data_IF_946629738834
#
_entry.id   IF_946629738834
#
_cell.length_a   1.000
_cell.length_b   1.000
_cell.length_c   1.000
_cell.angle_alpha   90.00
_cell.angle_beta   90.00
_cell.angle_gamma   90.00
#
_symmetry.space_group_name_H-M   'P 1'
#
loop_
_entity.id
_entity.type
_entity.pdbx_description
1 polymer ?
#
# COMPACT_ATOMS: atom_id res chain seq x y z
N UNK A 1 1.48 -3.41 -12.74
CA UNK A 1 2.02 -4.44 -12.56
C UNK A 1 1.45 -4.74 -11.36
N UNK A 2 0.66 -6.24 -11.46
CA UNK A 2 0.54 -6.54 -9.66
C UNK A 2 1.56 -7.55 -9.48
N UNK A 3 1.88 -7.77 -7.87
CA UNK A 3 2.76 -8.62 -7.53
C UNK A 3 2.96 -8.70 -5.51
N UNK A 4 3.22 -9.45 -5.18
CA UNK A 4 3.98 -9.33 -4.27
C UNK A 4 4.70 -8.76 -3.30
N UNK A 5 4.14 -8.13 -2.56
CA UNK A 5 5.23 -7.19 -2.14
C UNK A 5 6.17 -7.89 -0.43
N UNK A 6 7.45 -8.06 -1.04
CA UNK A 6 8.79 -8.50 0.75
C UNK A 6 9.16 -7.15 0.64
N UNK A 7 8.44 -6.65 2.18
CA UNK A 7 8.44 -5.33 2.06
C UNK A 7 10.41 -5.40 3.11
N UNK A 8 11.37 -4.71 2.99
CA UNK A 8 12.72 -4.75 3.96
C UNK A 8 12.40 -4.77 5.12
N UNK A 9 11.87 -4.21 5.97
CA UNK A 9 11.19 -3.48 7.29
C UNK A 9 9.96 -3.54 7.79
N UNK A 10 9.03 -5.06 7.38
CA UNK A 10 8.26 -5.32 7.54
C UNK A 10 7.71 -5.53 8.64
N UNK A 11 6.65 -4.70 9.19
CA UNK A 11 5.72 -5.09 10.92
C UNK A 11 5.86 -6.65 11.02
N UNK A 12 5.82 -7.48 12.40
CA UNK A 12 5.95 -9.00 12.79
C UNK A 12 4.85 -9.24 12.54
N UNK A 13 4.70 -10.24 11.91
CA UNK A 13 3.21 -10.58 11.45
C UNK A 13 2.60 -10.27 10.10
N UNK A 14 3.03 -9.19 9.57
CA UNK A 14 2.20 -8.80 8.19
C UNK A 14 2.22 -9.82 7.39
N UNK A 15 0.70 -10.05 6.71
CA UNK A 15 1.05 -11.13 5.56
C UNK A 15 1.45 -10.19 4.67
N UNK A 16 1.79 -11.09 3.26
CA UNK A 16 2.38 -11.03 2.16
C UNK A 16 1.48 -9.83 1.31
N UNK A 17 1.75 -8.60 1.35
CA UNK A 17 0.28 -8.29 0.50
C UNK A 17 0.45 -8.08 -0.69
N UNK A 18 -1.00 -8.05 -1.18
CA UNK A 18 -0.92 -7.82 -3.16
C UNK A 18 -1.11 -6.48 -3.34
N UNK A 19 -0.08 -5.81 -3.98
CA UNK A 19 0.12 -4.62 -4.41
C UNK A 19 -0.01 -4.70 -5.99
N UNK A 20 -0.19 -3.20 -6.47
CA UNK A 20 -0.05 -2.72 -7.67
C UNK A 20 1.39 -1.85 -8.06
N UNK A 21 2.16 -2.79 -8.33
CA UNK A 21 3.18 -1.09 -8.89
C UNK A 21 3.18 0.08 -9.93
N UNK A 22 3.41 1.04 -9.66
CA UNK A 22 2.85 2.26 -10.16
C UNK A 22 4.24 3.09 -10.21
N UNK A 23 4.51 4.03 -10.97
CA UNK A 23 5.64 4.83 -11.45
C UNK A 23 6.20 5.54 -9.69
N UNK A 24 5.23 5.99 -9.32
CA UNK A 24 5.64 6.00 -8.12
C UNK A 24 5.14 6.09 -6.50
N UNK A 25 5.59 4.44 -6.74
CA UNK A 25 4.98 3.99 -5.63
C UNK A 25 4.25 2.95 -5.61
N UNK A 26 3.70 2.08 -4.55
CA UNK A 26 2.87 0.82 -5.25
C UNK A 26 1.29 1.17 -4.60
N UNK A 27 0.12 0.68 -5.15
CA UNK A 27 -0.69 0.60 -4.17
C UNK A 27 -1.77 -0.79 -3.86
N UNK A 28 -1.70 -0.55 -2.45
CA UNK A 28 -2.01 -1.54 -1.88
C UNK A 28 -3.52 -2.34 -2.43
N UNK A 29 -3.87 -3.73 -2.89
CA UNK A 29 -4.79 -4.15 -3.60
C UNK A 29 -5.28 -4.62 -2.79
N UNK A 30 -4.52 -5.46 -1.77
CA UNK A 30 -5.38 -6.44 -0.85
C UNK A 30 -4.23 -6.75 0.03
N UNK A 31 -4.70 -6.97 1.21
CA UNK A 31 -3.65 -7.90 2.50
C UNK A 31 -3.23 -9.21 2.38
N UNK A 32 -4.15 -9.84 1.85
CA UNK A 32 -3.21 -11.51 1.25
C UNK A 32 -3.94 -11.47 -0.14
N UNK A 33 -2.87 -13.13 -0.58
CA UNK A 33 -3.35 -13.62 -1.81
C UNK A 33 -5.31 -14.03 -1.88
N UNK A 34 -5.30 -14.35 -0.63
CA UNK A 34 -6.79 -14.98 -0.30
C UNK A 34 -7.51 -13.94 -0.93
N UNK A 35 -7.57 -12.90 0.16
CA UNK A 35 -8.67 -11.66 0.25
C UNK A 35 -8.86 -11.07 -1.72
N UNK A 36 -7.41 -11.41 -1.92
CA UNK A 36 -7.28 -10.34 -3.42
C UNK A 36 -8.17 -11.65 -4.62
N UNK A 37 -7.60 -12.93 -4.53
CA UNK A 37 -8.12 -13.67 -4.96
C UNK A 37 -9.81 -13.89 -5.25
N UNK A 38 -10.34 -13.90 -3.68
CA UNK A 38 -12.00 -13.89 -3.14
C UNK A 38 -12.82 -12.28 -4.04
N UNK A 39 -11.75 -11.67 -3.95
CA UNK A 39 -12.58 -10.28 -4.88
C UNK A 39 -12.43 -10.08 -6.03
N UNK A 40 -11.46 -11.05 -6.59
CA UNK A 40 -11.53 -11.38 -7.86
C UNK A 40 -12.78 -11.86 -8.55
N UNK A 41 -13.36 -13.23 -7.87
CA UNK A 41 -13.65 -14.15 -7.87
C UNK A 41 -15.26 -13.21 -7.71
N UNK A 42 -15.46 -12.55 -6.94
CA UNK A 42 -17.12 -11.74 -6.77
C UNK A 42 -17.26 -10.50 -7.85
N UNK A 43 -16.25 -9.94 -8.05
CA UNK A 43 -16.17 -9.00 -9.26
C UNK A 43 -16.92 -9.68 -10.40
N UNK A 44 -15.58 -10.78 -10.84
CA UNK A 44 -16.02 -11.70 -12.05
C UNK A 44 -17.62 -12.25 -12.31
N UNK A 45 -18.32 -12.71 -10.61
CA UNK A 45 -19.93 -13.05 -10.14
C UNK A 45 -20.60 -12.05 -10.71
N UNK A 46 -20.39 -10.80 -10.16
CA UNK A 46 -21.01 -9.56 -10.34
C UNK A 46 -21.36 -8.92 -11.47
N UNK A 47 -20.39 -9.90 -12.28
CA UNK A 47 -20.19 -9.35 -13.99
C UNK A 47 -21.01 -10.25 -15.01
N UNK A 48 -21.21 -11.19 -14.92
CA UNK A 48 -22.30 -12.47 -15.23
C UNK A 48 -22.86 -11.71 -17.06
N UNK A 49 -22.86 -10.11 -16.64
CA UNK A 49 -24.01 -9.84 -17.62
C UNK A 49 -23.23 -9.27 -18.87
N UNK A 50 -21.87 -9.10 -18.75
CA UNK A 50 -20.59 -8.90 -19.90
C UNK A 50 -20.04 -10.12 -20.48
N UNK A 51 -20.53 -11.33 -20.48
CA UNK A 51 -20.07 -12.17 -20.74
C UNK A 51 -18.94 -12.79 -20.15
N UNK A 52 -18.48 -13.11 -18.59
CA UNK A 52 -17.55 -13.85 -18.55
C UNK A 52 -17.71 -15.02 -18.25
N UNK A 53 -16.60 -15.72 -19.30
CA UNK A 53 -16.62 -17.30 -19.66
C UNK A 53 -16.45 -17.80 -18.26
N UNK A 54 -16.11 -17.56 -16.99
CA UNK A 54 -15.45 -17.84 -15.72
C UNK A 54 -14.15 -18.33 -15.49
N UNK A 55 -13.09 -17.19 -16.43
CA UNK A 55 -11.70 -17.78 -16.85
C UNK A 55 -11.12 -17.80 -15.21
N UNK A 56 -11.53 -16.67 -14.72
CA UNK A 56 -10.65 -16.70 -13.52
C UNK A 56 -11.16 -17.81 -12.22
N UNK A 57 -12.60 -18.31 -12.04
CA UNK A 57 -13.17 -19.29 -11.42
C UNK A 57 -11.98 -20.61 -11.91
N UNK A 58 -12.01 -21.13 -13.19
CA UNK A 58 -10.80 -21.86 -13.85
C UNK A 58 -9.50 -21.56 -13.31
N UNK A 59 -9.28 -20.54 -13.23
CA UNK A 59 -7.69 -20.27 -13.29
C UNK A 59 -7.44 -20.54 -11.61
N UNK A 60 -8.30 -20.02 -10.76
CA UNK A 60 -8.04 -19.88 -9.88
C UNK A 60 -8.20 -21.60 -8.49
N UNK A 61 -9.22 -22.03 -9.41
CA UNK A 61 -8.98 -23.83 -9.31
C UNK A 61 -9.29 -24.34 -8.11
N UNK A 62 -8.46 -24.82 -7.08
CA UNK A 62 -8.88 -25.34 -5.68
C UNK A 62 -8.92 -24.35 -5.08
N UNK A 63 -7.94 -23.36 -5.21
CA UNK A 63 -7.72 -22.06 -4.14
C UNK A 63 -9.13 -21.32 -3.88
N UNK A 64 -9.65 -21.12 -5.60
CA UNK A 64 -11.03 -20.40 -5.32
C UNK A 64 -12.19 -21.20 -5.11
N UNK A 65 -12.31 -22.18 -5.20
CA UNK A 65 -13.21 -22.92 -4.61
C UNK A 65 -13.53 -23.00 -2.84
N UNK A 66 -12.47 -22.85 -2.39
CA UNK A 66 -12.11 -22.75 -1.06
C UNK A 66 -12.50 -21.35 -0.37
N UNK A 67 -12.48 -20.15 -1.73
CA UNK A 67 -12.58 -18.76 -1.15
C UNK A 67 -14.15 -18.20 -1.64
N UNK A 68 -14.29 -18.60 -2.63
CA UNK A 68 -16.06 -18.09 -3.34
C UNK A 68 -16.60 -19.13 -3.82
N UNK A 69 -17.95 -19.20 -3.67
CA UNK A 69 -18.76 -19.96 -4.37
C UNK A 69 -19.75 -19.30 -5.69
N UNK A 70 -19.84 -19.37 -6.84
CA UNK A 70 -20.42 -18.95 -8.14
C UNK A 70 -21.80 -18.87 -7.54
N UNK A 71 -22.36 -17.55 -7.55
CA UNK A 71 -23.75 -17.11 -7.17
C UNK A 71 -23.88 -16.72 -5.84
N UNK A 72 -23.18 -16.66 -4.54
CA UNK A 72 -23.21 -16.42 -3.45
C UNK A 72 -23.46 -14.92 -3.46
N UNK A 73 -22.93 -14.24 -4.18
CA UNK A 73 -23.36 -12.36 -4.01
C UNK A 73 -24.84 -12.30 -4.54
N UNK A 74 -25.31 -12.70 -5.38
CA UNK A 74 -26.61 -12.57 -5.84
C UNK A 74 -27.50 -13.09 -4.97
N UNK A 75 -27.27 -14.31 -4.20
CA UNK A 75 -27.95 -15.08 -2.60
C UNK A 75 -28.01 -14.23 -1.50
N UNK A 76 -26.78 -13.58 -1.61
CA UNK A 76 -26.57 -12.78 -0.51
C UNK A 76 -27.70 -11.20 0.02
N UNK A 77 -28.15 -11.24 -0.85
CA UNK A 77 -29.24 -10.19 -1.28
C UNK A 77 -28.55 -8.44 -0.99
N UNK A 78 -27.23 -8.51 -0.85
CA UNK A 78 -26.97 -7.36 -0.43
C UNK A 78 -26.92 -6.04 -2.06
N UNK A 79 -27.42 -5.25 -1.78
CA UNK A 79 -27.76 -4.35 -2.92
C UNK A 79 -26.80 -4.04 -3.58
N UNK A 80 -25.38 -4.04 -3.22
CA UNK A 80 -24.54 -3.31 -4.32
C UNK A 80 -22.77 -4.02 -3.76
N UNK A 81 -22.48 -4.48 -4.73
CA UNK A 81 -20.44 -5.03 -4.68
C UNK A 81 -20.12 -4.33 -3.86
N UNK A 82 -20.03 -3.40 -3.51
CA UNK A 82 -18.72 -2.73 -2.64
C UNK A 82 -19.46 -3.05 -0.57
N UNK A 83 -20.24 -2.75 -1.15
CA UNK A 83 -20.96 -3.79 0.40
C UNK A 83 -20.95 -5.14 0.35
N UNK A 84 -21.00 -5.81 -0.25
CA UNK A 84 -20.75 -7.63 -0.13
C UNK A 84 -18.94 -7.15 -0.35
N UNK A 85 -18.51 -7.13 -0.80
CA UNK A 85 -17.29 -6.85 -0.59
C UNK A 85 -16.51 -6.80 0.48
N UNK A 86 -16.73 -5.36 1.50
CA UNK A 86 -16.57 -4.85 2.46
C UNK A 86 -17.28 -5.96 3.55
N UNK A 87 -18.30 -6.48 3.77
CA UNK A 87 -18.97 -7.63 4.72
C UNK A 87 -18.46 -8.68 4.54
N UNK A 88 -18.18 -9.18 3.01
CA UNK A 88 -17.84 -10.48 3.47
C UNK A 88 -16.34 -11.11 2.99
N UNK A 89 -15.77 -10.11 2.15
CA UNK A 89 -14.35 -10.51 1.78
C UNK A 89 -13.53 -9.74 2.50
N UNK A 90 -13.24 -8.46 2.72
CA UNK A 90 -12.54 -7.30 3.71
C UNK A 90 -12.05 -6.43 3.31
N UNK A 91 -11.28 -5.79 4.15
CA UNK A 91 -11.14 -4.12 3.79
C UNK A 91 -10.48 -3.93 2.64
N UNK A 92 -10.63 -3.14 1.42
CA UNK A 92 -9.96 -2.64 1.06
C UNK A 92 -9.54 -1.44 0.70
N UNK A 93 -8.35 -0.45 0.82
CA UNK A 93 -8.64 0.68 0.16
C UNK A 93 -8.95 1.25 -0.72
N UNK A 94 -9.38 0.81 -1.99
CA UNK A 94 -10.34 1.64 -2.60
C UNK A 94 -11.48 1.43 -2.42
N UNK A 95 -11.71 0.43 -1.68
CA UNK A 95 -13.45 0.42 -1.61
C UNK A 95 -13.74 1.41 -0.55
N UNK A 96 -12.80 1.65 0.46
CA UNK A 96 -12.83 2.79 1.47
C UNK A 96 -12.69 4.01 0.73
N UNK A 97 -11.95 4.35 -0.16
CA UNK A 97 -12.11 5.60 -0.57
C UNK A 97 -13.42 6.07 -1.85
N UNK A 98 -13.64 4.97 -2.40
CA UNK A 98 -15.25 5.13 -3.03
C UNK A 98 -16.11 5.06 -2.32
N UNK A 99 -16.23 4.89 -1.02
CA UNK A 99 -17.37 4.69 -0.13
C UNK A 99 -17.42 6.47 0.57
N UNK A 100 -16.24 7.09 0.61
CA UNK A 100 -15.61 8.50 1.09
C UNK A 100 -16.55 9.36 0.23
N UNK A 101 -16.62 8.84 -1.15
CA UNK A 101 -16.18 9.41 -2.10
C UNK A 101 -17.81 10.06 -2.86
N UNK A 102 -18.89 8.68 -2.39
CA UNK A 102 -20.31 8.70 -2.26
C UNK A 102 -20.90 8.92 -1.47
N UNK A 103 -20.06 9.36 0.14
CA UNK A 103 -20.66 9.99 0.78
C UNK A 103 -20.67 11.77 0.45
N UNK A 104 -19.46 11.96 0.10
CA UNK A 104 -19.55 13.32 -0.56
C UNK A 104 -20.53 13.89 -1.53
N UNK A 105 -20.88 12.86 -1.95
CA UNK A 105 -22.05 12.93 -3.98
C UNK A 105 -23.05 13.06 -3.06
N UNK A 106 -23.58 12.32 -1.63
CA UNK A 106 -24.80 12.12 -1.17
C UNK A 106 -25.25 13.73 -0.39
N UNK A 107 -24.09 14.51 -0.39
CA UNK A 107 -23.92 15.61 0.68
C UNK A 107 -23.72 14.97 2.14
N UNK A 108 -23.46 13.82 2.48
CA UNK A 108 -23.06 13.15 3.83
C UNK A 108 -21.67 13.81 4.09
N UNK A 109 -21.35 14.83 4.22
CA UNK A 109 -20.03 15.34 4.82
C UNK A 109 -19.68 14.29 6.28
N UNK A 110 -20.44 14.26 7.08
CA UNK A 110 -20.45 13.73 8.65
C UNK A 110 -19.62 12.26 8.03
N UNK A 111 -20.67 11.84 7.56
CA UNK A 111 -20.18 10.08 7.53
C UNK A 111 -19.29 10.31 6.35
N UNK A 112 -18.53 11.24 5.30
CA UNK A 112 -17.26 11.28 4.84
C UNK A 112 -15.98 11.37 5.93
N UNK A 113 -16.40 12.17 6.50
CA UNK A 113 -15.05 12.14 7.71
C UNK A 113 -14.82 10.88 8.38
N UNK A 114 -15.93 10.45 8.97
CA UNK A 114 -15.96 9.44 9.66
C UNK A 114 -15.79 8.14 9.22
N UNK A 115 -15.96 7.63 7.73
CA UNK A 115 -15.21 6.85 7.24
C UNK A 115 -13.67 7.31 6.64
N UNK A 116 -13.19 8.30 6.64
CA UNK A 116 -11.75 8.95 5.93
C UNK A 116 -10.93 8.20 7.29
N UNK A 117 -11.50 9.08 8.42
CA UNK A 117 -10.62 9.11 9.31
C UNK A 117 -10.72 7.27 10.07
N UNK A 118 -12.06 6.31 9.42
CA UNK A 118 -11.91 4.84 10.03
C UNK A 118 -10.73 4.61 9.29
N UNK A 119 -10.28 5.23 7.99
CA UNK A 119 -9.40 4.18 7.14
C UNK A 119 -7.98 4.48 7.40
N UNK A 120 -7.60 5.58 8.43
CA UNK A 120 -6.41 5.28 8.82
C UNK A 120 -6.28 4.75 10.28
N UNK A 121 -7.01 3.91 10.56
CA UNK A 121 -6.89 3.21 11.57
C UNK A 121 -5.27 1.87 11.48
N UNK A 122 -4.38 2.17 12.49
CA UNK A 122 -3.29 1.77 12.20
C UNK A 122 -3.33 0.00 11.86
N UNK A 123 -3.90 -0.79 12.09
CA UNK A 123 -4.24 -2.15 12.21
C UNK A 123 -5.48 -2.22 11.06
N UNK A 124 -5.79 -1.49 10.15
CA UNK A 124 -6.35 -1.94 8.86
C UNK A 124 -5.52 -2.34 7.78
N UNK A 125 -4.62 -1.41 7.30
CA UNK A 125 -3.41 -1.83 6.57
C UNK A 125 -2.16 -0.74 6.79
N UNK A 126 -1.49 -1.67 7.89
CA UNK A 126 -0.33 -1.29 8.95
C UNK A 126 0.98 -0.82 7.52
N UNK A 127 1.39 0.14 8.23
CA UNK A 127 2.61 0.71 7.16
C UNK A 127 2.64 1.19 6.14
N UNK A 128 1.57 1.32 5.48
CA UNK A 128 0.78 2.02 4.50
C UNK A 128 0.57 3.79 5.08
N UNK A 129 0.82 4.03 3.79
CA UNK A 129 0.93 6.32 4.27
C UNK A 129 -0.52 6.47 3.08
N UNK A 130 -1.07 5.79 2.39
CA UNK A 130 -1.77 5.98 1.41
C UNK A 130 -3.54 6.51 2.55
N UNK A 131 -3.56 5.91 3.62
CA UNK A 131 -4.88 6.05 4.28
C UNK A 131 -4.91 7.62 4.57
N UNK A 132 -3.35 8.01 5.21
CA UNK A 132 -3.56 9.08 5.71
C UNK A 132 -2.89 10.51 4.66
N UNK A 133 -2.79 10.04 3.49
CA UNK A 133 -2.88 10.87 3.05
C UNK A 133 -4.05 11.43 2.44
N UNK A 134 -5.31 10.00 2.22
CA UNK A 134 -6.14 10.16 1.11
C UNK A 134 -7.60 11.09 2.74
N UNK A 135 -6.49 10.75 3.73
CA UNK A 135 -7.80 11.48 5.25
C UNK A 135 -7.77 12.84 5.01
N UNK A 136 -6.14 13.32 4.77
CA UNK A 136 -5.66 14.95 4.14
C UNK A 136 -6.42 15.15 3.34
N UNK A 137 -6.73 14.92 2.21
CA UNK A 137 -7.23 14.87 0.93
C UNK A 137 -8.90 15.84 1.30
N UNK A 138 -9.72 14.25 2.28
CA UNK A 138 -10.96 14.53 2.84
C UNK A 138 -10.36 15.60 3.53
N UNK A 139 -10.08 16.05 4.20
CA UNK A 139 -9.95 17.20 5.42
C UNK A 139 -9.76 18.30 5.04
N UNK A 140 -8.71 18.39 3.90
CA UNK A 140 -8.60 20.04 2.96
C UNK A 140 -9.88 19.90 1.74
N UNK A 141 -10.87 19.06 1.27
CA UNK A 141 -12.32 19.32 0.80
C UNK A 141 -13.16 19.85 1.80
N UNK A 142 -13.39 19.85 3.16
CA UNK A 142 -13.93 20.56 3.71
C UNK A 142 -13.28 21.64 4.45
N UNK A 143 -12.23 22.19 4.22
CA UNK A 143 -11.76 23.26 4.90
C UNK A 143 -10.92 23.15 6.42
N UNK A 144 -10.51 21.67 6.67
CA UNK A 144 -9.77 21.64 7.79
C UNK A 144 -8.45 21.42 7.55
N UNK A 145 -8.11 22.95 7.59
CA UNK A 145 -6.57 22.47 6.03
C UNK A 145 -5.25 22.17 8.04
N UNK A 146 -5.68 22.62 8.58
CA UNK A 146 -4.94 22.10 10.05
C UNK A 146 -4.60 20.87 10.18
N UNK A 147 -5.93 20.18 10.29
CA UNK A 147 -6.18 18.56 10.77
C UNK A 147 -5.55 18.08 9.06
N UNK A 148 -5.80 18.47 8.15
CA UNK A 148 -5.16 17.78 6.74
C UNK A 148 -3.47 17.78 6.97
N UNK A 149 -2.91 18.97 7.30
CA UNK A 149 -1.66 19.64 7.52
C UNK A 149 -0.91 17.78 8.20
N UNK A 150 -1.60 17.80 9.80
CA UNK A 150 -1.29 16.63 10.45
C UNK A 150 -1.46 15.46 9.75
N UNK A 151 -2.67 15.28 9.35
CA UNK A 151 -2.49 13.85 8.38
C UNK A 151 -1.31 13.42 7.40
N UNK A 152 -1.12 14.24 6.68
CA UNK A 152 -0.05 14.21 6.16
C UNK A 152 1.27 14.52 6.18
N UNK A 153 1.97 15.05 7.36
CA UNK A 153 2.91 14.65 8.42
C UNK A 153 2.76 13.12 8.65
N UNK A 154 1.86 12.60 9.30
CA UNK A 154 1.51 10.97 9.71
C UNK A 154 1.86 10.29 8.26
N UNK A 155 1.42 10.77 7.22
CA UNK A 155 1.72 9.59 5.86
C UNK A 155 3.25 10.14 5.79
N UNK A 156 3.98 10.93 5.71
CA UNK A 156 4.85 11.09 5.55
C UNK A 156 6.30 10.58 6.52
N UNK A 157 5.33 9.64 7.73
CA UNK A 157 6.47 9.27 8.70
C UNK A 157 6.29 7.61 8.05
N UNK A 158 5.53 7.32 7.27
CA UNK A 158 5.40 5.96 6.32
C UNK A 158 6.43 5.93 5.27
N UNK A 159 6.43 5.18 4.86
CA UNK A 159 7.46 4.73 3.22
C UNK A 159 7.31 5.43 2.27
N UNK A 160 7.74 5.83 1.84
CA UNK A 160 7.01 7.39 0.42
C UNK A 160 6.47 6.20 -0.80
N UNK A 161 7.08 5.01 -0.90
CA UNK A 161 6.62 4.21 -2.11
C UNK A 161 4.89 3.29 -1.30
N UNK A 162 4.53 3.93 -0.05
CA UNK A 162 2.96 3.80 -0.02
C UNK A 162 2.31 4.70 -0.03
N UNK A 163 2.32 5.92 -0.57
CA UNK A 163 1.71 6.64 -0.47
C UNK A 163 0.59 7.21 -1.24
N UNK A 164 0.69 6.25 -2.61
CA UNK A 164 -0.62 6.23 -3.58
C UNK A 164 -0.09 7.57 -4.47
N UNK A 165 0.55 8.49 -4.35
CA UNK A 165 0.58 9.62 -4.81
C UNK A 165 2.73 9.99 -4.89
N UNK A 166 2.97 10.54 -6.06
CA UNK A 166 3.84 11.54 -5.81
C UNK A 166 4.29 12.07 -3.77
N UNK A 167 5.82 11.97 -3.74
CA UNK A 167 6.02 12.28 -2.61
C UNK A 167 5.54 13.97 -2.31
N UNK A 168 5.96 14.64 -3.35
CA UNK A 168 5.95 16.43 -3.49
C UNK A 168 4.31 16.59 -3.07
N UNK A 169 3.35 15.89 -4.09
CA UNK A 169 2.20 15.98 -3.64
C UNK A 169 1.77 16.12 -2.02
N UNK A 170 1.84 15.32 -0.94
CA UNK A 170 2.02 14.91 0.66
C UNK A 170 2.82 16.03 1.27
N UNK A 171 3.80 16.10 0.84
CA UNK A 171 4.65 17.25 1.28
C UNK A 171 4.16 18.62 0.89
N UNK A 172 3.59 18.80 0.28
CA UNK A 172 2.67 20.28 0.04
C UNK A 172 1.93 20.24 0.85
N UNK A 173 1.20 19.51 1.66
CA UNK A 173 -0.02 19.16 2.40
C UNK A 173 0.47 19.69 3.82
N UNK A 174 1.87 18.71 3.72
CA UNK A 174 2.38 18.80 5.28
C UNK A 174 2.98 19.98 5.38
N UNK A 175 2.80 20.67 4.29
CA UNK A 175 4.39 21.76 4.36
C UNK A 175 5.50 21.65 4.49
N UNK A 176 5.98 20.73 4.05
CA UNK A 176 7.72 20.41 4.29
C UNK A 176 8.60 20.41 3.04
N UNK A 177 9.38 21.10 3.41
CA UNK A 177 10.59 21.40 2.44
C UNK A 177 11.15 20.36 2.03
N UNK A 178 12.51 20.10 1.01
CA UNK A 178 13.12 19.28 0.40
C UNK A 178 14.38 18.37 1.87
N UNK A 179 14.65 19.22 3.01
CA UNK A 179 15.09 18.91 3.99
C UNK A 179 14.88 17.36 4.11
N UNK A 180 13.58 16.60 3.94
CA UNK A 180 13.54 15.34 4.37
C UNK A 180 14.59 14.32 3.51
N UNK A 181 14.37 14.85 2.13
CA UNK A 181 14.57 14.13 0.57
C UNK A 181 15.94 13.93 1.26
N UNK A 182 16.69 15.12 1.50
CA UNK A 182 18.38 15.31 1.84
C UNK A 182 18.92 14.31 3.33
N UNK A 183 17.99 14.53 4.05
CA UNK A 183 18.32 13.82 5.25
C UNK A 183 18.09 12.05 4.81
N UNK A 184 17.62 11.98 3.57
CA UNK A 184 17.29 10.11 3.58
C UNK A 184 18.64 9.97 2.74
N UNK A 185 18.93 10.90 1.80
CA UNK A 185 19.84 10.69 1.28
C UNK A 185 21.36 10.56 2.25
N UNK A 186 21.29 11.23 3.07
CA UNK A 186 22.52 11.06 4.24
C UNK A 186 22.52 9.92 5.00
N UNK A 187 21.06 9.73 5.20
CA UNK A 187 21.11 7.72 5.49
C UNK A 187 21.62 6.75 4.65
N UNK A 188 21.09 6.52 3.12
CA UNK A 188 22.13 5.93 2.46
C UNK A 188 23.60 6.03 2.55
N UNK A 189 23.72 7.23 3.07
CA UNK A 189 25.42 6.95 2.44
C UNK A 189 26.24 6.64 3.70
N UNK A 190 27.85 5.86 2.82
CA UNK A 190 28.29 5.50 3.89
C UNK A 190 28.99 6.12 5.63
N UNK A 191 28.94 7.43 5.54
CA UNK A 191 28.78 8.11 7.23
C UNK A 191 27.42 7.88 7.99
N UNK A 192 26.33 7.64 6.93
CA UNK A 192 24.89 7.80 7.82
C UNK A 192 25.04 5.86 8.09
N UNK A 193 25.50 5.57 7.35
CA UNK A 193 25.52 3.68 7.90
C UNK A 193 26.56 3.43 9.19
N UNK A 194 27.79 4.55 9.17
CA UNK A 194 28.51 4.08 10.16
C UNK A 194 28.18 4.87 11.50
N UNK A 195 27.01 5.97 10.93
CA UNK A 195 26.67 6.61 12.67
C UNK A 195 25.67 5.63 13.17
N UNK A 196 24.62 4.72 12.21
CA UNK A 196 23.69 3.45 12.66
C UNK A 196 24.24 2.95 13.14
N UNK A 197 25.73 2.21 12.88
CA UNK A 197 26.48 1.06 13.41
C UNK A 197 26.93 1.41 14.97
N UNK A 198 27.10 2.92 15.00
CA UNK A 198 27.86 3.35 16.68
C UNK A 198 26.97 4.04 16.89
N UNK A 199 25.66 3.86 17.08
CA UNK A 199 24.85 3.88 17.45
C UNK A 199 24.06 2.57 18.47
N UNK A 200 24.45 1.21 17.95
CA UNK A 200 24.36 0.04 18.33
C UNK A 200 23.53 -0.87 17.51
N UNK A 201 22.92 -0.28 16.03
CA UNK A 201 22.11 -1.12 15.67
C UNK A 201 23.06 -2.00 15.00
N UNK A 202 22.15 -3.59 14.86
CA UNK A 202 22.93 -4.34 14.06
C UNK A 202 23.42 -4.50 12.76
N UNK A 203 24.20 -5.60 12.22
CA UNK A 203 24.20 -4.81 11.00
C UNK A 203 23.04 -5.65 9.93
N UNK A 204 22.22 -6.93 9.75
CA UNK A 204 21.83 -6.74 9.19
C UNK A 204 20.37 -5.73 9.40
N UNK A 205 19.95 -5.13 10.70
CA UNK A 205 19.29 -4.10 10.64
C UNK A 205 19.72 -2.65 9.71
N UNK A 206 20.59 -2.60 9.99
CA UNK A 206 21.43 -1.26 8.77
C UNK A 206 21.04 -1.62 7.49
N UNK A 207 21.59 -3.19 6.96
CA UNK A 207 21.51 -3.32 5.57
C UNK A 207 19.65 -3.12 4.99
N UNK A 208 18.57 -3.24 5.95
CA UNK A 208 17.46 -3.41 5.96
C UNK A 208 16.34 -2.14 5.75
N UNK A 209 17.23 -0.86 6.95
CA UNK A 209 16.97 -0.45 7.08
C UNK A 209 17.09 0.64 5.29
N UNK A 210 19.01 0.56 5.41
CA UNK A 210 19.39 1.31 3.92
C UNK A 210 18.14 0.95 3.14
N UNK A 211 18.00 -0.48 2.71
CA UNK A 211 17.08 -0.46 1.30
C UNK A 211 15.86 0.16 1.51
N UNK A 212 15.10 0.12 2.86
CA UNK A 212 13.83 0.89 2.86
C UNK A 212 13.92 2.21 2.80
N UNK A 213 15.29 2.78 2.77
CA UNK A 213 15.50 4.26 2.09
C UNK A 213 15.68 4.40 0.49
N UNK A 214 16.60 3.43 0.40
CA UNK A 214 16.59 3.41 -1.63
C UNK A 214 14.96 3.72 -2.13
N UNK A 215 14.18 2.26 -1.54
CA UNK A 215 12.83 2.65 -2.00
C UNK A 215 11.76 3.34 -2.14
N UNK A 216 12.54 4.59 -0.95
CA UNK A 216 11.90 5.59 -0.83
C UNK A 216 12.18 6.53 -2.24
N UNK A 217 13.70 6.99 -2.20
CA UNK A 217 14.03 7.58 -2.94
C UNK A 217 13.95 7.02 -4.78
N UNK A 218 13.54 5.94 -4.85
CA UNK A 218 13.47 5.28 -5.64
C UNK A 218 11.79 6.14 -5.97
N UNK A 219 10.64 5.96 -5.32
CA UNK A 219 10.00 6.35 -5.46
C UNK A 219 9.33 7.87 -5.96
N UNK A 220 10.55 9.05 -5.24
CA UNK A 220 9.93 10.27 -5.59
C UNK A 220 10.43 10.56 -7.51
N UNK A 221 11.53 9.78 -8.14
CA UNK A 221 11.46 10.22 -9.27
C UNK A 221 11.05 8.74 -10.41
N UNK A 222 10.69 7.90 -9.54
CA UNK A 222 10.05 6.24 -10.48
C UNK A 222 11.27 5.83 -11.28
N UNK A 223 12.36 5.83 -10.66
CA UNK A 223 13.51 5.21 -11.06
C UNK A 223 13.86 4.02 -10.64
N UNK A 224 13.03 2.91 -10.15
CA UNK A 224 12.93 1.77 -9.71
C UNK A 224 14.49 0.68 -10.13
N UNK A 225 14.73 0.88 -10.88
CA UNK A 225 16.01 0.04 -12.00
C UNK A 225 16.82 0.13 -11.38
N UNK A 226 16.96 1.57 -10.86
CA UNK A 226 18.27 2.32 -10.56
C UNK A 226 19.34 1.38 -9.27
N UNK A 227 18.04 1.48 -8.24
CA UNK A 227 18.45 0.74 -6.72
C UNK A 227 18.25 -0.47 -7.00
N UNK A 228 18.43 -1.58 -7.72
CA UNK A 228 17.72 -2.91 -7.89
C UNK A 228 19.17 -3.66 -7.22
N UNK A 229 20.29 -3.24 -7.83
CA UNK A 229 21.64 -4.32 -7.61
C UNK A 229 21.88 -3.98 -5.90
N UNK A 230 21.83 -2.18 -5.71
CA UNK A 230 22.15 -1.49 -4.36
C UNK A 230 21.19 -2.67 -3.24
N UNK A 231 20.25 -2.43 -3.49
CA UNK A 231 19.05 -3.42 -2.84
C UNK A 231 18.98 -4.60 -2.61
N UNK A 232 19.51 -5.18 -3.87
CA UNK A 232 19.56 -6.45 -3.64
C UNK A 232 21.09 -7.13 -2.64
N UNK A 233 21.99 -6.37 -2.67
CA UNK A 233 23.35 -6.23 -2.04
C UNK A 233 22.97 -5.93 -0.37
N UNK A 234 22.08 -5.14 -0.18
CA UNK A 234 21.62 -4.85 1.16
C UNK A 234 20.48 -6.23 1.73
N UNK A 235 19.65 -6.86 0.81
CA UNK A 235 18.78 -7.84 0.91
C UNK A 235 20.51 -9.49 1.54
N UNK A 236 21.44 -9.54 0.61
CA UNK A 236 22.38 -10.21 0.97
C UNK A 236 23.36 -10.30 2.50
N UNK A 237 22.79 -9.07 2.80
CA UNK A 237 24.15 -8.92 3.94
C UNK A 237 23.01 -8.41 5.11
N UNK A 238 21.72 -8.69 5.03
CA UNK A 238 21.08 -9.04 6.13
C UNK A 238 20.94 -10.45 6.28
N UNK A 239 21.39 -11.48 5.34
CA UNK A 239 21.13 -12.72 5.61
C UNK A 239 20.57 -13.08 4.46
N UNK A 240 19.46 -12.68 3.70
CA UNK A 240 18.54 -12.65 3.11
C UNK A 240 19.15 -13.17 1.27
N UNK A 241 19.77 -13.53 0.87
CA UNK A 241 20.38 -13.91 -0.55
C UNK A 241 19.21 -14.37 -1.30
N UNK A 242 18.41 -15.34 -0.81
CA UNK A 242 17.02 -15.84 -2.21
C UNK A 242 16.64 -14.45 -1.94
N UNK A 243 15.69 -13.54 -1.50
CA UNK A 243 15.57 -12.15 -1.86
C UNK A 243 16.34 -11.88 -2.75
N UNK A 244 17.72 -11.67 -2.10
CA UNK A 244 18.44 -10.66 -2.85
C UNK A 244 18.53 -11.44 -4.65
N UNK A 245 18.58 -12.83 -4.68
CA UNK A 245 18.81 -12.80 -6.23
C UNK A 245 16.91 -12.82 -6.97
N UNK A 246 16.48 -13.17 -6.01
CA UNK A 246 14.94 -12.79 -6.54
C UNK A 246 14.76 -11.46 -7.43
N UNK A 247 14.98 -10.72 -6.82
CA UNK A 247 15.41 -9.26 -6.84
C UNK A 247 16.25 -8.85 -8.55
N UNK A 248 17.72 -9.57 -8.25
CA UNK A 248 18.41 -9.70 -9.63
C UNK A 248 17.83 -10.43 -10.64
N UNK A 249 16.63 -11.29 -10.51
CA UNK A 249 16.10 -12.29 -11.66
C UNK A 249 16.00 -11.55 -12.99
N UNK A 250 16.33 -12.10 -13.93
CA UNK A 250 15.95 -10.89 -15.30
C UNK A 250 15.51 -12.34 -16.68
N UNK A 251 14.06 -12.15 -16.67
CA UNK A 251 13.86 -12.70 -17.64
C UNK A 251 14.78 -13.24 -18.80
#
# INVERSE_FOLDING_TARGET
MTALLRWPTAPPGMEMPVVEVRKHGVWLLANNVDQYIHRILVEEDADESHGSNGELFHASSEAGKKLYTRGDFAESKISNLDGYLLKKVGLFPDLLERKVMRHFEEGDQVSALVTGEFYTKKDLFPGFGRPFVFNAEVLLKVGRTSEAKDSARVALKSPWWTLGCTYQDVASIAQWEDEQIEYIKEKVSEEGRQEDLKKGKALPQVALDEAAFLLDLASIDGTWGDYLDRIAECYKEAGLGEIANFILYRD
#
